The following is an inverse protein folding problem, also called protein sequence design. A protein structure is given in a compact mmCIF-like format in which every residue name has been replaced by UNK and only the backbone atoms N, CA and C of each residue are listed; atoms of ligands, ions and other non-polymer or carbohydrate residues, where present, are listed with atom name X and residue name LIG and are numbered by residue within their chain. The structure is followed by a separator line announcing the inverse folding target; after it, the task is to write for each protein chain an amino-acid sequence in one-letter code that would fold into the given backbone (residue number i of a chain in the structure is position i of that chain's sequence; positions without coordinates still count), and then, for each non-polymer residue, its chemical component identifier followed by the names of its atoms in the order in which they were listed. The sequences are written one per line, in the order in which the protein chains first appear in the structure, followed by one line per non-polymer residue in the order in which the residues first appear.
data_IF_518694119972
#
_entry.id   IF_518694119972
#
_cell.length_a   1.000
_cell.length_b   1.000
_cell.length_c   1.000
_cell.angle_alpha   90.00
_cell.angle_beta   90.00
_cell.angle_gamma   90.00
#
_symmetry.space_group_name_H-M   'P 1'
#
loop_
_entity.id
_entity.type
_entity.pdbx_description
1 polymer ?
#
# COMPACT_ATOMS: atom_id res chain seq x y z
N UNK A 1 -5.10 18.98 22.44
CA UNK A 1 -5.43 18.61 21.14
C UNK A 1 -3.97 18.66 20.78
N UNK A 2 -4.06 17.70 19.97
CA UNK A 2 -2.29 17.37 18.99
C UNK A 2 -2.72 17.42 17.86
N UNK A 3 -1.97 18.78 17.02
CA UNK A 3 -2.25 19.28 15.61
C UNK A 3 -1.20 18.61 15.24
N UNK A 4 -1.47 17.17 14.17
CA UNK A 4 -0.69 16.46 13.50
C UNK A 4 -0.53 17.34 11.90
N UNK A 5 0.78 18.32 11.85
CA UNK A 5 1.51 18.41 10.47
C UNK A 5 1.67 17.20 9.88
N UNK A 6 1.02 17.11 8.59
CA UNK A 6 0.93 16.88 7.75
C UNK A 6 2.53 16.30 7.03
N UNK A 7 3.54 15.37 6.89
CA UNK A 7 4.59 15.68 6.31
C UNK A 7 4.18 15.40 4.72
N UNK A 8 4.30 17.09 4.26
CA UNK A 8 4.14 16.51 2.31
C UNK A 8 5.08 15.94 2.01
N UNK A 9 5.33 14.43 1.60
CA UNK A 9 6.45 14.41 1.17
C UNK A 9 5.61 14.39 -0.46
N UNK A 10 5.86 15.44 -1.00
CA UNK A 10 6.12 15.78 -2.44
C UNK A 10 7.17 15.40 -3.07
N UNK A 11 7.15 13.71 -3.19
CA UNK A 11 7.77 13.30 -4.65
C UNK A 11 6.54 13.73 -5.45
N UNK A 12 7.28 14.85 -5.45
CA UNK A 12 6.66 15.95 -6.99
C UNK A 12 8.15 15.40 -8.07
N UNK A 13 7.61 14.42 -8.84
CA UNK A 13 8.27 13.91 -9.78
C UNK A 13 7.63 14.96 -10.90
N UNK A 14 8.44 16.51 -10.68
CA UNK A 14 7.96 17.69 -11.87
C UNK A 14 7.99 17.27 -13.25
N UNK A 15 7.36 16.30 -13.61
CA UNK A 15 6.84 15.60 -15.13
C UNK A 15 5.68 17.20 -15.33
N UNK A 16 6.34 18.06 -15.78
CA UNK A 16 5.32 18.79 -16.84
C UNK A 16 4.64 17.72 -17.56
N UNK A 17 2.78 18.13 -17.59
CA UNK A 17 1.96 17.01 -18.53
C UNK A 17 2.67 16.68 -19.63
N UNK A 18 2.90 16.01 -20.40
CA UNK A 18 3.83 15.18 -21.67
C UNK A 18 5.40 14.97 -21.36
N UNK A 19 5.63 15.22 -20.48
CA UNK A 19 7.67 14.65 -20.33
C UNK A 19 7.49 12.68 -20.29
N UNK A 20 8.56 12.89 -20.91
CA UNK A 20 8.95 11.18 -20.86
C UNK A 20 9.77 10.79 -19.91
N UNK A 21 9.09 9.84 -18.62
CA UNK A 21 9.49 9.49 -17.42
C UNK A 21 9.79 7.84 -17.98
N UNK A 22 11.24 7.57 -17.17
CA UNK A 22 11.43 6.36 -17.41
C UNK A 22 10.42 5.60 -16.72
N UNK A 23 10.44 3.82 -17.00
CA UNK A 23 9.42 2.99 -16.37
C UNK A 23 10.25 2.99 -15.16
N UNK A 24 11.49 2.74 -14.90
CA UNK A 24 12.09 2.54 -13.83
C UNK A 24 11.82 3.45 -12.29
N UNK A 25 11.71 4.97 -13.24
CA UNK A 25 11.34 5.79 -11.93
C UNK A 25 9.80 5.97 -11.85
N UNK A 26 8.74 5.60 -12.67
CA UNK A 26 7.32 5.70 -12.47
C UNK A 26 7.28 3.97 -11.57
N UNK A 27 8.21 3.05 -11.82
CA UNK A 27 8.20 1.83 -10.99
C UNK A 27 8.04 1.86 -9.36
N UNK A 28 9.51 2.87 -9.26
CA UNK A 28 9.99 3.37 -8.00
C UNK A 28 9.41 4.14 -7.16
N UNK A 29 8.87 4.87 -8.09
CA UNK A 29 7.53 6.14 -7.26
C UNK A 29 6.24 4.67 -6.92
N UNK A 30 5.57 3.99 -7.86
CA UNK A 30 4.45 3.71 -7.27
C UNK A 30 4.34 2.47 -6.12
N UNK A 31 5.69 1.71 -6.04
CA UNK A 31 6.48 0.91 -5.47
C UNK A 31 6.49 1.85 -3.88
N UNK A 32 7.21 2.76 -3.89
CA UNK A 32 7.26 3.43 -2.62
C UNK A 32 5.97 3.99 -2.14
N UNK A 33 4.71 4.47 -3.02
CA UNK A 33 3.61 5.24 -2.57
C UNK A 33 2.52 3.93 -2.06
N UNK A 34 2.44 2.73 -2.73
CA UNK A 34 2.34 1.74 -2.05
C UNK A 34 2.37 1.41 -0.68
N UNK A 35 3.92 0.77 -0.68
CA UNK A 35 4.22 0.83 0.35
C UNK A 35 3.91 1.71 1.25
N UNK A 36 4.11 2.67 1.52
CA UNK A 36 3.95 3.78 2.33
C UNK A 36 2.31 3.56 3.08
N UNK A 37 1.52 3.84 1.83
CA UNK A 37 0.18 3.44 2.14
C UNK A 37 -0.12 1.84 2.73
N UNK A 38 0.57 0.89 2.10
CA UNK A 38 -0.05 -0.07 3.07
C UNK A 38 0.37 -0.21 4.23
N UNK A 39 1.44 0.02 4.93
CA UNK A 39 2.14 0.31 6.29
C UNK A 39 1.18 1.53 6.82
N UNK A 40 0.82 2.67 6.58
CA UNK A 40 -0.17 3.11 7.27
C UNK A 40 -1.34 2.29 7.28
N UNK A 41 -1.93 1.49 6.37
CA UNK A 41 -3.11 0.92 6.36
C UNK A 41 -3.10 -0.14 7.47
N UNK A 42 -1.99 -1.17 7.25
CA UNK A 42 -2.17 -1.83 8.52
C UNK A 42 -1.77 -0.50 10.05
N UNK A 43 -1.01 -0.01 10.29
CA UNK A 43 -0.52 0.39 11.42
C UNK A 43 -2.06 0.77 11.89
N UNK A 44 -3.10 1.69 10.85
CA UNK A 44 -4.21 1.74 11.28
C UNK A 44 -5.46 0.62 11.60
N UNK A 45 -4.97 -0.27 11.19
CA UNK A 45 -5.51 -1.90 11.48
C UNK A 45 -5.17 -2.59 13.01
N UNK A 46 -4.18 -2.30 13.04
CA UNK A 46 -3.11 -2.55 14.51
C UNK A 46 -3.77 -1.85 15.38
N UNK A 47 -3.94 -0.61 15.03
CA UNK A 47 -4.43 0.46 16.49
C UNK A 47 -5.70 0.63 16.77
N UNK A 48 -6.71 0.28 15.51
CA UNK A 48 -8.08 -0.46 15.72
C UNK A 48 -8.41 -1.59 16.59
N UNK A 49 -7.64 -2.62 16.47
CA UNK A 49 -7.38 -3.82 16.63
C UNK A 49 -6.24 -3.85 18.47
N UNK A 50 -6.00 -3.01 19.04
CA UNK A 50 -5.91 -3.15 20.37
C UNK A 50 -6.63 -1.82 20.62
N UNK A 51 -7.27 -1.54 20.34
CA UNK A 51 -8.33 -0.41 21.13
C UNK A 51 -9.47 -1.27 21.66
N UNK A 52 -9.78 -1.37 23.08
CA UNK A 52 -10.52 -2.08 24.26
C UNK A 52 -12.03 -1.41 23.30
N UNK A 53 -12.54 -0.01 22.80
CA UNK A 53 -13.58 0.14 22.50
C UNK A 53 -13.79 -0.30 21.49
N UNK A 54 -13.34 -0.09 20.35
CA UNK A 54 -13.31 -1.07 19.15
C UNK A 54 -13.92 -2.52 19.14
N UNK A 55 -13.27 -3.28 20.42
CA UNK A 55 -13.01 -4.67 20.48
C UNK A 55 -15.07 -4.91 21.66
N UNK A 56 -15.18 -3.91 21.76
CA UNK A 56 -16.43 -3.67 23.09
C UNK A 56 -18.03 -3.49 21.90
N UNK A 57 -17.91 -3.18 20.54
CA UNK A 57 -18.68 -2.41 19.89
C UNK A 57 -18.65 -3.47 18.68
N UNK A 58 -19.57 -4.53 18.57
CA UNK A 58 -19.89 -5.39 16.94
C UNK A 58 -19.98 -4.67 16.17
N UNK A 59 -20.20 -4.02 15.85
CA UNK A 59 -20.29 -2.66 14.31
C UNK A 59 -18.75 -2.34 13.98
N UNK A 60 -18.32 -2.15 15.23
CA UNK A 60 -17.14 -1.38 14.84
C UNK A 60 -15.86 -2.89 15.15
N UNK A 61 -15.94 -4.23 15.17
CA UNK A 61 -15.18 -5.34 14.98
C UNK A 61 -15.49 -5.34 13.62
N UNK A 62 -16.76 -5.43 13.71
CA UNK A 62 -17.37 -6.44 11.93
C UNK A 62 -16.42 -5.14 10.81
N UNK A 63 -16.41 -3.50 10.69
CA UNK A 63 -15.68 -3.34 10.37
C UNK A 63 -13.93 -3.12 10.06
N UNK A 64 -13.51 -3.85 11.37
CA UNK A 64 -12.44 -3.96 11.16
C UNK A 64 -11.54 -4.98 11.06
N UNK A 65 -12.82 -5.75 10.23
CA UNK A 65 -12.26 -7.03 10.05
C UNK A 65 -12.65 -7.17 8.53
N UNK A 66 -13.69 -6.13 7.88
CA UNK A 66 -13.73 -6.05 6.54
C UNK A 66 -12.72 -5.51 6.08
N UNK A 67 -11.73 -3.88 6.97
CA UNK A 67 -10.67 -3.69 6.49
C UNK A 67 -9.51 -4.46 6.46
N UNK A 68 -9.50 -5.69 7.65
CA UNK A 68 -8.46 -6.80 7.34
C UNK A 68 -8.51 -7.52 6.35
N UNK A 69 -9.72 -7.81 6.35
CA UNK A 69 -9.73 -8.61 5.10
C UNK A 69 -9.60 -8.07 3.60
N UNK A 70 -9.65 -6.37 3.46
CA UNK A 70 -9.41 -6.02 1.72
C UNK A 70 -8.22 -5.76 1.87
N UNK A 71 -7.14 -5.46 3.19
CA UNK A 71 -5.77 -4.87 3.24
C UNK A 71 -5.03 -6.83 2.88
N UNK A 72 -5.74 -7.82 2.89
CA UNK A 72 -4.73 -8.91 3.12
C UNK A 72 -5.28 -9.45 1.86
N UNK A 73 -6.08 -9.23 0.82
CA UNK A 73 -6.44 -9.52 -0.17
C UNK A 73 -5.24 -8.81 -1.16
N UNK A 74 -5.75 -6.97 -1.02
CA UNK A 74 -4.86 -6.44 -1.74
C UNK A 74 -2.95 -7.13 -1.53
N UNK A 75 -2.50 -7.33 -0.41
CA UNK A 75 -1.37 -7.31 -0.50
C UNK A 75 -0.98 -8.85 -1.22
N UNK A 76 -1.85 -9.61 -0.97
CA UNK A 76 -1.54 -11.00 -1.70
C UNK A 76 -1.79 -11.16 -2.82
N UNK A 77 -2.79 -10.15 -3.67
CA UNK A 77 -2.42 -9.99 -5.02
C UNK A 77 -1.27 -9.49 -5.57
N UNK A 78 -0.93 -8.32 -4.84
CA UNK A 78 -0.04 -7.99 -5.47
C UNK A 78 1.18 -8.83 -5.25
N UNK A 79 1.40 -9.49 -3.98
CA UNK A 79 2.56 -10.12 -4.22
C UNK A 79 2.32 -11.75 -5.21
N UNK A 80 1.24 -11.96 -5.49
CA UNK A 80 1.23 -12.92 -6.63
C UNK A 80 1.27 -12.31 -7.96
N UNK A 81 1.19 -10.55 -8.24
CA UNK A 81 1.36 -10.36 -9.88
C UNK A 81 2.91 -10.38 -9.97
N UNK A 82 3.57 -10.04 -8.68
CA UNK A 82 5.10 -9.57 -9.14
C UNK A 82 5.46 -10.69 -8.96
N UNK A 83 5.25 -12.00 -8.52
CA UNK A 83 5.98 -13.59 -8.57
C UNK A 83 5.61 -13.72 -9.77
N UNK A 84 4.65 -13.54 -10.36
CA UNK A 84 4.44 -13.56 -11.79
C UNK A 84 5.15 -13.12 -13.22
N UNK A 85 5.60 -11.49 -13.03
CA UNK A 85 6.26 -11.07 -13.59
C UNK A 85 7.83 -11.54 -13.38
N UNK A 86 8.09 -11.79 -12.55
CA UNK A 86 9.52 -11.86 -12.13
C UNK A 86 9.53 -13.25 -12.83
N UNK A 87 8.69 -14.25 -12.76
CA UNK A 87 9.04 -15.61 -13.47
C UNK A 87 9.00 -15.53 -14.94
N UNK A 88 8.09 -14.79 -15.26
CA UNK A 88 7.77 -14.24 -16.59
C UNK A 88 9.35 -14.31 -17.81
N UNK A 89 10.04 -12.87 -16.59
CA UNK A 89 11.13 -12.05 -16.99
C UNK A 89 12.02 -13.23 -16.92
N UNK A 90 11.97 -14.51 -15.72
CA UNK A 90 13.35 -15.29 -15.82
C UNK A 90 13.30 -16.53 -17.08
N UNK A 91 11.81 -16.50 -17.04
CA UNK A 91 11.71 -17.19 -18.84
C UNK A 91 12.13 -17.07 -20.04
N UNK A 92 11.98 -15.63 -20.18
CA UNK A 92 12.12 -14.80 -21.24
C UNK A 92 13.51 -14.76 -21.16
N UNK A 93 14.71 -14.57 -19.91
CA UNK A 93 15.92 -14.57 -20.47
C UNK A 93 16.40 -15.36 -20.11
N UNK A 94 16.08 -17.07 -19.81
CA UNK A 94 17.00 -18.26 -20.03
C UNK A 94 16.33 -19.10 -21.27
N UNK A 95 15.20 -18.62 -22.06
CA UNK A 95 15.31 -19.38 -23.26
C UNK A 95 16.08 -18.83 -24.05
#
# INVERSE_FOLDING_TARGET
MISITTIDTAVSSGAADGALVPLSDRFNEAFARYYVQAGHERDGILAAANDPMVAADPQQLYQLQLRQEAYTKQVTLTSALVGHATKGIETLVKS
#
